data_IF_235841426971
#
_entry.id   IF_235841426971
#
_cell.length_a   1.000
_cell.length_b   1.000
_cell.length_c   1.000
_cell.angle_alpha   90.00
_cell.angle_beta   90.00
_cell.angle_gamma   90.00
#
_symmetry.space_group_name_H-M   'P 1'
#
loop_
_entity.id
_entity.type
_entity.pdbx_description
1 polymer ?
#
# COMPACT_ATOMS: atom_id res chain seq x y z
N UNK A 1 -16.59 -1.24 2.02
CA UNK A 1 -15.94 -0.15 3.30
C UNK A 1 -15.38 -1.55 4.46
N UNK A 2 -15.75 -2.59 4.46
CA UNK A 2 -15.78 -3.59 5.50
C UNK A 2 -14.30 -4.28 4.98
N UNK A 3 -15.14 -5.12 3.78
CA UNK A 3 -13.62 -6.02 2.89
C UNK A 3 -11.94 -4.86 2.62
N UNK A 4 -12.35 -3.75 2.74
CA UNK A 4 -11.14 -2.72 2.18
C UNK A 4 -10.23 -2.16 3.21
N UNK A 5 -11.10 -2.23 4.96
CA UNK A 5 -10.33 -1.97 6.05
C UNK A 5 -10.11 -3.39 6.64
N UNK A 6 -10.78 -4.43 6.53
CA UNK A 6 -10.00 -5.63 6.65
C UNK A 6 -8.76 -5.97 6.26
N UNK A 7 -8.66 -5.91 4.69
CA UNK A 7 -7.94 -5.56 4.00
C UNK A 7 -6.33 -5.17 4.38
N UNK A 8 -6.44 -3.59 4.39
CA UNK A 8 -5.33 -3.41 5.05
C UNK A 8 -4.91 -3.39 6.26
N UNK A 9 -5.84 -3.29 7.35
CA UNK A 9 -5.59 -3.99 8.70
C UNK A 9 -4.56 -5.51 8.35
N UNK A 10 -5.32 -6.41 7.83
CA UNK A 10 -5.06 -7.34 8.09
C UNK A 10 -3.48 -7.69 7.15
N UNK A 11 -3.23 -6.82 6.27
CA UNK A 11 -2.25 -6.49 5.72
C UNK A 11 -0.76 -6.04 7.01
N UNK A 12 -1.13 -5.43 7.47
CA UNK A 12 -0.22 -4.53 8.55
C UNK A 12 -0.07 -5.64 9.56
N UNK A 13 -1.03 -6.01 9.94
CA UNK A 13 -0.93 -7.28 10.89
C UNK A 13 0.34 -8.46 10.53
N UNK A 14 -0.08 -8.80 8.83
CA UNK A 14 0.83 -9.88 8.32
C UNK A 14 2.05 -9.31 8.85
N UNK A 15 2.44 -8.07 7.74
CA UNK A 15 3.67 -7.53 8.05
C UNK A 15 4.28 -7.29 9.42
N UNK A 16 3.58 -6.76 10.88
CA UNK A 16 4.35 -7.46 11.83
C UNK A 16 4.87 -8.74 11.95
N UNK A 17 3.78 -9.59 12.16
CA UNK A 17 4.13 -10.97 12.14
C UNK A 17 5.50 -11.34 11.53
N UNK A 18 5.49 -10.95 10.34
CA UNK A 18 6.66 -11.20 9.73
C UNK A 18 7.72 -10.32 9.88
N UNK A 19 8.01 -9.57 10.04
CA UNK A 19 8.80 -8.53 10.54
C UNK A 19 9.52 -8.90 11.74
N UNK A 20 8.45 -9.59 12.56
CA UNK A 20 9.10 -10.15 14.08
C UNK A 20 10.14 -11.58 13.05
N UNK A 21 9.41 -12.82 12.60
CA UNK A 21 10.24 -13.88 12.25
C UNK A 21 11.15 -14.26 11.05
N UNK A 22 11.15 -12.77 10.02
CA UNK A 22 11.86 -12.70 9.19
C UNK A 22 13.04 -11.82 9.19
N UNK A 23 13.97 -11.40 8.21
CA UNK A 23 14.90 -10.53 8.20
C UNK A 23 13.61 -9.52 6.72
N UNK A 24 14.21 -8.40 7.48
CA UNK A 24 13.01 -7.14 6.61
C UNK A 24 12.67 -7.43 5.20
N UNK A 25 14.19 -7.80 4.00
CA UNK A 25 13.68 -8.19 2.91
C UNK A 25 13.13 -9.19 2.75
N UNK A 26 13.12 -10.64 3.48
CA UNK A 26 12.06 -11.38 3.06
C UNK A 26 11.00 -11.39 3.33
N UNK A 27 10.24 -10.36 4.43
CA UNK A 27 9.52 -10.08 4.81
C UNK A 27 8.73 -9.42 4.29
N UNK A 28 9.22 -8.32 3.21
CA UNK A 28 8.59 -7.16 2.82
C UNK A 28 8.25 -8.23 1.27
N UNK A 29 9.07 -9.01 0.36
CA UNK A 29 9.23 -9.45 -0.41
C UNK A 29 7.91 -10.73 -0.45
N UNK A 30 7.79 -11.43 0.85
CA UNK A 30 6.30 -12.45 1.29
C UNK A 30 5.34 -11.36 1.38
N UNK A 31 5.39 -10.46 1.96
CA UNK A 31 3.96 -9.29 2.55
C UNK A 31 4.16 -8.99 0.73
N UNK A 32 4.65 -8.71 0.06
CA UNK A 32 4.29 -7.94 -0.96
C UNK A 32 3.72 -9.16 -2.05
N UNK A 33 4.01 -9.81 -2.66
CA UNK A 33 3.55 -11.30 -2.99
C UNK A 33 2.26 -12.08 -3.07
N UNK A 34 2.24 -12.04 -1.31
CA UNK A 34 1.05 -12.29 -0.65
C UNK A 34 -0.46 -11.47 -0.56
N UNK A 35 0.04 -9.97 -0.75
CA UNK A 35 -0.85 -8.94 -1.14
C UNK A 35 -1.43 -8.62 -2.34
N UNK A 36 -0.23 -9.37 -3.69
CA UNK A 36 -0.60 -8.99 -4.83
C UNK A 36 -1.69 -9.98 -5.32
N UNK A 37 -1.65 -11.19 -4.99
CA UNK A 37 -2.04 -12.53 -4.82
C UNK A 37 -3.52 -12.26 -4.42
N UNK A 38 -3.72 -12.01 -3.15
CA UNK A 38 -5.32 -11.39 -2.22
C UNK A 38 -5.54 -10.60 -3.62
N UNK A 39 -5.17 -9.13 -3.15
CA UNK A 39 -5.76 -7.98 -4.13
C UNK A 39 -5.70 -8.36 -5.39
N UNK A 40 -4.92 -9.04 -6.15
CA UNK A 40 -5.21 -9.55 -7.47
C UNK A 40 -6.95 -10.42 -7.75
N UNK A 41 -6.25 -11.33 -6.86
CA UNK A 41 -8.04 -12.48 -7.02
C UNK A 41 -9.01 -11.67 -6.38
N UNK A 42 -8.53 -10.96 -5.58
CA UNK A 42 -10.60 -9.59 -5.73
C UNK A 42 -10.68 -8.83 -6.56
N UNK A 43 -9.82 -8.51 -7.55
CA UNK A 43 -9.85 -7.60 -9.00
C UNK A 43 -10.43 -8.45 -9.83
N UNK A 44 -9.76 -9.72 -9.75
CA UNK A 44 -10.54 -10.65 -11.10
C UNK A 44 -11.89 -10.79 -10.54
N UNK A 45 -11.74 -11.35 -9.59
CA UNK A 45 -13.31 -11.85 -8.92
C UNK A 45 -14.39 -10.47 -9.07
N UNK A 46 -14.05 -9.26 -9.09
CA UNK A 46 -14.46 -8.28 -8.99
C UNK A 46 -14.70 -7.24 -10.28
N UNK A 47 -13.95 -8.30 -11.33
CA UNK A 47 -13.51 -7.65 -12.72
C UNK A 47 -14.69 -6.61 -13.58
N UNK A 48 -15.69 -7.08 -13.50
CA UNK A 48 -16.91 -6.07 -14.41
C UNK A 48 -16.96 -4.86 -13.39
N UNK A 49 -16.60 -4.37 -12.21
CA UNK A 49 -17.01 -4.03 -11.57
C UNK A 49 -15.69 -2.41 -11.06
N UNK A 50 -14.78 -3.02 -11.90
CA UNK A 50 -13.79 -2.35 -11.97
C UNK A 50 -13.92 -0.85 -12.32
N UNK A 51 -13.56 0.33 -12.21
CA UNK A 51 -13.41 1.32 -12.92
C UNK A 51 -11.95 1.47 -13.20
N UNK A 52 -11.50 0.73 -14.40
CA UNK A 52 -10.24 0.84 -15.01
C UNK A 52 -9.44 1.75 -15.07
N UNK A 53 -10.58 3.20 -15.55
CA UNK A 53 -9.65 4.38 -15.54
C UNK A 53 -9.52 5.13 -14.90
N UNK A 54 -9.96 4.62 -13.81
CA UNK A 54 -9.37 5.13 -11.96
C UNK A 54 -8.20 4.45 -11.62
N UNK A 55 -8.62 2.56 -11.81
CA UNK A 55 -7.02 2.21 -11.77
C UNK A 55 -5.94 2.89 -12.60
N UNK A 56 -6.27 2.98 -13.66
CA UNK A 56 -4.98 2.63 -14.38
C UNK A 56 -3.77 3.86 -13.86
N UNK A 57 -4.83 4.87 -13.47
CA UNK A 57 -4.26 6.70 -13.34
C UNK A 57 -3.88 6.39 -12.35
N UNK A 58 -4.07 5.54 -10.86
CA UNK A 58 -3.27 5.10 -9.63
C UNK A 58 -2.53 4.03 -9.27
N UNK A 59 -2.36 3.46 -10.86
CA UNK A 59 -1.39 2.44 -10.68
C UNK A 59 -0.17 2.97 -12.01
N UNK A 60 -0.31 3.94 -12.35
CA UNK A 60 0.52 5.14 -12.98
C UNK A 60 0.87 6.24 -11.75
N UNK A 61 -0.08 6.48 -11.22
CA UNK A 61 1.27 7.12 -10.26
C UNK A 61 1.98 6.17 -8.89
N UNK A 62 1.22 5.20 -8.67
CA UNK A 62 1.67 4.14 -7.75
C UNK A 62 3.22 3.57 -8.29
N UNK A 63 3.49 3.45 -9.93
CA UNK A 63 4.62 2.61 -10.36
C UNK A 63 6.29 3.73 -9.84
N UNK A 64 6.03 5.02 -9.85
CA UNK A 64 7.37 6.01 -9.18
C UNK A 64 8.02 5.44 -7.72
N UNK A 65 6.29 5.13 -6.87
CA UNK A 65 6.50 4.85 -5.54
C UNK A 65 7.38 3.94 -5.08
N UNK A 66 6.83 2.41 -6.35
CA UNK A 66 7.63 1.20 -6.37
C UNK A 66 8.65 1.23 -7.06
N UNK A 67 9.21 1.61 -7.95
CA UNK A 67 10.43 1.85 -8.96
C UNK A 67 11.57 2.80 -8.27
N UNK A 68 11.35 3.64 -7.53
CA UNK A 68 12.12 4.60 -7.10
C UNK A 68 13.30 3.56 -5.71
N UNK A 69 12.20 3.24 -4.75
CA UNK A 69 12.70 2.20 -3.83
C UNK A 69 13.57 1.15 -4.56
N UNK A 70 13.11 0.54 -5.30
CA UNK A 70 14.24 -0.56 -6.37
C UNK A 70 15.42 -0.02 -6.74
N UNK A 71 15.13 0.70 -7.26
CA UNK A 71 16.09 1.37 -8.60
C UNK A 71 17.37 2.01 -7.02
N UNK A 72 16.75 1.99 -6.29
CA UNK A 72 17.81 2.88 -4.96
C UNK A 72 18.23 1.27 -3.89
N UNK A 73 17.65 0.39 -4.03
CA UNK A 73 17.97 -0.99 -3.42
C UNK A 73 17.66 -0.36 -1.98
N UNK A 74 16.31 0.42 -1.87
CA UNK A 74 16.56 0.94 -0.15
C UNK A 74 15.68 -0.18 0.39
N UNK A 75 15.96 -0.80 1.17
CA UNK A 75 15.45 -1.41 2.59
C UNK A 75 15.53 -0.46 4.01
N UNK A 76 14.81 -0.85 4.61
CA UNK A 76 14.31 0.26 5.74
C UNK A 76 14.77 -0.70 6.84
N UNK A 77 15.29 -0.31 7.87
CA UNK A 77 15.78 -0.96 9.20
C UNK A 77 14.73 -1.14 9.63
N UNK A 78 14.52 -2.60 10.41
CA UNK A 78 13.71 -3.30 11.46
C UNK A 78 12.70 -2.18 11.81
N UNK A 79 13.83 -1.22 13.03
CA UNK A 79 13.41 -0.18 13.84
C UNK A 79 12.80 0.70 13.09
N UNK A 80 13.17 0.82 11.87
CA UNK A 80 12.30 2.28 11.15
C UNK A 80 10.86 1.65 10.81
N UNK A 81 10.80 0.17 9.94
CA UNK A 81 9.83 -0.29 9.32
C UNK A 81 8.75 -0.41 10.21
N UNK A 82 9.08 -1.05 11.94
CA UNK A 82 8.13 -1.24 12.74
C UNK A 82 7.37 0.02 13.45
N UNK A 83 8.16 1.22 13.24
CA UNK A 83 7.62 2.35 13.82
C UNK A 83 6.89 3.19 12.45
N UNK A 84 7.17 3.22 11.56
CA UNK A 84 6.44 3.21 10.68
C UNK A 84 4.82 2.16 10.22
N UNK A 85 5.20 1.36 10.46
CA UNK A 85 3.96 0.17 10.02
C UNK A 85 3.30 0.53 11.58
N UNK A 86 3.41 0.93 12.80
CA UNK A 86 2.71 1.74 13.74
C UNK A 86 1.77 2.92 13.69
N UNK A 87 3.00 3.81 12.81
CA UNK A 87 2.21 5.48 12.35
C UNK A 87 1.34 5.16 11.40
N UNK A 88 0.99 4.64 10.23
CA UNK A 88 0.70 4.35 9.67
C UNK A 88 -0.99 5.12 9.67
N UNK A 89 -1.57 3.57 10.45
CA UNK A 89 -2.99 3.66 11.14
C UNK A 89 -3.41 5.39 11.57
N UNK A 90 -2.36 5.80 12.20
CA UNK A 90 -2.70 7.23 12.99
C UNK A 90 -2.56 8.32 11.96
N UNK A 91 -1.18 8.27 11.45
CA UNK A 91 -1.45 9.05 9.66
C UNK A 91 -2.73 8.99 9.32
N UNK A 92 -3.26 8.13 8.72
CA UNK A 92 -4.28 8.15 8.02
C UNK A 92 -5.58 8.34 9.03
N UNK A 93 -5.78 8.60 10.28
CA UNK A 93 -6.75 8.72 11.02
C UNK A 93 -6.60 10.75 11.29
N UNK A 94 -5.35 11.01 10.89
CA UNK A 94 -4.62 12.24 11.34
C UNK A 94 -5.29 13.62 9.69
N UNK A 95 -5.58 12.17 8.52
CA UNK A 95 -5.51 13.24 7.75
C UNK A 95 -6.88 14.21 7.65
N UNK A 96 -7.13 15.13 7.53
CA UNK A 96 -8.25 16.22 7.83
C UNK A 96 -9.65 15.86 6.44
N UNK A 97 -10.72 15.87 6.33
CA UNK A 97 -11.51 16.01 5.54
C UNK A 97 -11.55 16.85 4.30
N UNK A 98 -10.68 18.18 4.54
CA UNK A 98 -10.20 18.90 3.71
C UNK A 98 -9.39 18.56 2.12
N UNK A 99 -8.35 17.27 2.64
CA UNK A 99 -7.55 16.47 2.35
C UNK A 99 -8.18 15.33 1.43
N UNK A 100 -9.28 15.03 1.43
CA UNK A 100 -9.72 13.90 0.77
C UNK A 100 -9.56 13.83 -0.67
N UNK A 101 -8.65 12.85 -1.35
CA UNK A 101 -8.58 12.98 -2.64
C UNK A 101 -9.61 12.45 -3.56
N UNK A 102 -10.62 13.20 -4.34
CA UNK A 102 -11.77 12.48 -4.65
C UNK A 102 -10.93 11.80 -6.42
N UNK A 103 -11.31 10.28 -6.15
CA UNK A 103 -10.93 9.63 -7.17
C UNK A 103 -10.94 9.53 -8.83
N UNK A 104 -12.53 10.68 -8.75
CA UNK A 104 -12.77 10.97 -10.36
C UNK A 104 -12.05 11.99 -10.49
N UNK A 105 -11.31 12.72 -10.32
CA UNK A 105 -10.14 14.07 -10.18
C UNK A 105 -9.16 13.26 -10.96
N UNK A 106 -8.49 13.06 -12.28
CA UNK A 106 -7.55 12.50 -12.62
C UNK A 106 -6.25 12.73 -11.67
N UNK A 107 -5.73 13.91 -11.30
CA UNK A 107 -4.68 14.24 -10.63
C UNK A 107 -4.58 13.84 -9.53
N UNK A 108 -5.77 14.04 -8.83
CA UNK A 108 -5.92 12.97 -7.55
C UNK A 108 -6.09 11.77 -7.22
N UNK A 109 -6.11 11.21 -8.60
CA UNK A 109 -5.91 10.01 -8.36
C UNK A 109 -4.19 9.33 -8.66
N UNK A 110 -3.31 9.78 -9.29
CA UNK A 110 -2.23 9.79 -9.35
C UNK A 110 -1.23 10.07 -8.25
N UNK A 111 -1.79 11.17 -7.28
CA UNK A 111 -1.68 11.55 -6.07
C UNK A 111 -1.52 10.46 -5.40
N UNK A 112 -3.13 9.99 -5.25
CA UNK A 112 -3.44 9.23 -4.14
C UNK A 112 -2.43 7.49 -4.45
N UNK A 113 -2.14 7.44 -5.61
CA UNK A 113 -1.22 6.32 -6.10
C UNK A 113 -0.09 6.08 -5.53
N UNK A 114 0.53 7.52 -5.79
CA UNK A 114 2.05 7.20 -5.50
C UNK A 114 2.03 7.70 -3.97
N UNK A 115 1.09 8.57 -2.98
CA UNK A 115 1.02 8.62 -1.60
C UNK A 115 0.89 7.39 -0.65
N UNK A 116 -0.03 6.31 -1.26
CA UNK A 116 -0.51 5.43 -0.37
C UNK A 116 0.26 4.30 -0.89
N UNK A 117 0.75 3.88 -2.31
CA UNK A 117 2.14 2.73 -2.10
C UNK A 117 3.43 3.10 -1.86
N UNK A 118 3.64 4.81 -1.63
CA UNK A 118 4.92 4.68 -0.90
C UNK A 118 4.51 4.66 0.69
N UNK A 119 3.72 4.60 1.10
CA UNK A 119 3.31 4.73 2.69
C UNK A 119 3.29 3.25 2.75
N UNK A 120 2.48 2.47 2.06
CA UNK A 120 2.74 1.32 1.95
C UNK A 120 4.13 0.54 1.81
N UNK A 121 4.96 0.84 0.65
CA UNK A 121 5.76 -0.34 0.58
C UNK A 121 7.24 0.23 1.54
N UNK A 122 7.01 1.41 2.24
CA UNK A 122 7.55 2.24 3.15
C UNK A 122 7.34 1.23 4.81
N UNK A 123 6.54 0.63 4.92
CA UNK A 123 5.59 -0.03 6.10
C UNK A 123 6.35 -1.40 5.83
N UNK A 124 5.69 -2.10 4.70
CA UNK A 124 6.17 -3.32 4.46
C UNK A 124 5.37 -3.78 3.55
#
# INVERSE_FOLDING_TARGET
>A
MISAVFGMAGGLILMLILGVLLPVPAAMVLHGVTQMVSNGWRAFLWRDWIAWGILSRYAIGAAPAALIPLALVFVPSKPAMLIMLGLVPFLALMIPASMQLDALKPSHAYACGFSVAGVQIMAG
#
